data_IF_225057890461
#
_entry.id   IF_225057890461
#
_cell.length_a   1.000
_cell.length_b   1.000
_cell.length_c   1.000
_cell.angle_alpha   90.00
_cell.angle_beta   90.00
_cell.angle_gamma   90.00
#
_symmetry.space_group_name_H-M   'P 1'
#
loop_
_entity.id
_entity.type
_entity.pdbx_description
1 polymer ?
#
# COMPACT_ATOMS: atom_id res chain seq x y z
N UNK A 1 -1.67 -27.88 13.10
CA UNK A 1 -2.25 -28.94 12.66
C UNK A 1 -3.95 -28.96 11.75
N UNK A 2 -4.32 -27.68 11.43
CA UNK A 2 -5.00 -27.84 10.36
C UNK A 2 -5.57 -27.96 9.22
N UNK A 3 -4.00 -28.02 8.56
CA UNK A 3 -4.21 -27.93 6.73
C UNK A 3 -3.15 -29.16 6.59
N UNK A 4 -3.87 -29.98 5.91
CA UNK A 4 -3.09 -31.26 5.47
C UNK A 4 -1.43 -31.16 4.91
N UNK A 5 -1.01 -31.77 4.83
CA UNK A 5 0.58 -31.65 4.46
C UNK A 5 0.94 -31.27 3.29
N UNK A 6 -0.29 -31.21 1.86
CA UNK A 6 0.28 -31.11 0.67
C UNK A 6 -0.17 -29.71 0.75
N UNK A 7 -0.63 -28.98 1.40
CA UNK A 7 -1.28 -27.28 1.77
C UNK A 7 -0.14 -26.34 2.45
N UNK A 8 0.43 -27.01 3.20
CA UNK A 8 1.58 -26.90 4.34
C UNK A 8 1.20 -25.16 5.20
N UNK A 9 1.31 -24.48 5.18
CA UNK A 9 1.30 -23.20 5.43
C UNK A 9 0.98 -22.13 4.82
N UNK A 10 0.25 -20.72 5.32
CA UNK A 10 0.58 -19.59 4.71
C UNK A 10 1.40 -18.45 5.40
N UNK A 11 2.21 -18.10 4.36
CA UNK A 11 3.29 -16.96 4.69
C UNK A 11 2.13 -15.63 4.43
N UNK A 12 2.25 -14.83 5.40
CA UNK A 12 1.25 -13.68 5.09
C UNK A 12 3.34 -12.43 4.57
N UNK A 13 3.26 -12.24 3.78
CA UNK A 13 4.07 -11.46 2.66
C UNK A 13 4.04 -10.04 2.14
N UNK A 14 4.75 -9.10 2.78
CA UNK A 14 5.16 -7.94 1.55
C UNK A 14 6.36 -7.65 1.69
N UNK A 15 6.60 -6.23 1.05
CA UNK A 15 8.17 -6.04 0.52
C UNK A 15 8.26 -4.83 1.38
N UNK A 16 9.22 -4.15 1.06
CA UNK A 16 9.42 -2.67 1.91
C UNK A 16 9.56 -2.32 3.24
N UNK A 17 8.48 -1.45 3.35
CA UNK A 17 8.52 -0.78 5.05
C UNK A 17 7.43 -1.77 5.54
N UNK A 18 7.68 -2.45 6.14
CA UNK A 18 6.72 -3.41 7.22
C UNK A 18 5.11 -2.67 7.54
N UNK A 19 5.18 -1.29 8.31
CA UNK A 19 4.31 -0.84 8.51
C UNK A 19 3.45 -0.35 7.13
N UNK A 20 4.06 0.16 6.45
CA UNK A 20 3.49 0.65 4.91
C UNK A 20 3.13 -0.01 4.19
N UNK A 21 3.00 -1.47 4.07
CA UNK A 21 2.47 -2.57 2.91
C UNK A 21 1.36 -3.23 3.17
N UNK A 22 0.96 -4.01 2.18
CA UNK A 22 -0.66 -4.82 2.86
C UNK A 22 0.09 -6.28 2.76
N UNK A 23 0.22 -6.82 3.44
CA UNK A 23 0.67 -8.07 3.66
C UNK A 23 -0.19 -9.48 2.82
N UNK A 24 -0.14 -9.69 1.79
CA UNK A 24 -0.09 -11.00 1.08
C UNK A 24 -0.64 -12.53 1.14
N UNK A 25 -1.21 -13.27 1.39
CA UNK A 25 -1.22 -14.54 1.89
C UNK A 25 -0.52 -15.55 0.96
N UNK A 26 0.24 -16.14 1.17
CA UNK A 26 1.05 -16.61 0.22
C UNK A 26 1.54 -18.61 0.55
N UNK A 27 1.01 -19.24 0.14
CA UNK A 27 0.52 -20.68 0.76
C UNK A 27 2.07 -20.89 0.30
N UNK A 28 2.77 -22.21 0.87
CA UNK A 28 3.63 -23.19 0.87
C UNK A 28 3.86 -23.91 0.05
N UNK A 29 2.45 -24.66 -0.86
CA UNK A 29 2.06 -25.00 -1.86
C UNK A 29 2.20 -24.59 -2.99
N UNK A 30 2.52 -23.31 -3.15
CA UNK A 30 2.45 -22.40 -4.74
C UNK A 30 3.21 -23.28 -5.73
N UNK A 31 2.77 -23.23 -6.78
CA UNK A 31 3.42 -23.63 -8.00
C UNK A 31 3.80 -22.90 -8.62
N UNK A 32 3.92 -21.75 -8.45
CA UNK A 32 4.45 -20.50 -9.26
C UNK A 32 4.75 -18.90 -8.32
N UNK A 33 5.51 -18.37 -7.87
CA UNK A 33 5.68 -17.47 -7.53
C UNK A 33 4.80 -16.31 -7.84
N UNK A 34 4.06 -15.24 -7.62
CA UNK A 34 3.27 -14.00 -7.97
C UNK A 34 4.42 -13.11 -8.98
N UNK A 35 4.22 -12.73 -10.09
CA UNK A 35 4.93 -12.28 -10.97
C UNK A 35 5.60 -11.09 -10.37
N UNK A 36 4.79 -10.22 -9.49
CA UNK A 36 5.47 -8.71 -8.49
C UNK A 36 6.28 -8.96 -7.85
N UNK A 37 6.66 -10.21 -7.30
CA UNK A 37 7.16 -10.75 -6.24
C UNK A 37 8.68 -11.48 -6.81
N UNK A 38 8.57 -11.29 -8.13
CA UNK A 38 9.81 -11.91 -8.94
C UNK A 38 10.89 -10.92 -9.01
N UNK A 39 12.07 -11.31 -8.87
CA UNK A 39 13.34 -10.18 -9.32
C UNK A 39 13.76 -9.70 -10.89
N UNK A 40 13.07 -10.63 -11.68
CA UNK A 40 12.92 -10.87 -13.47
C UNK A 40 12.35 -9.53 -13.85
N UNK A 41 11.29 -8.47 -13.17
CA UNK A 41 10.77 -7.54 -13.15
C UNK A 41 11.44 -6.18 -13.16
N UNK A 42 11.99 -6.49 -12.45
CA UNK A 42 12.97 -4.97 -11.73
C UNK A 42 14.17 -5.65 -10.14
N UNK A 43 14.95 -4.80 -10.26
CA UNK A 43 16.51 -5.00 -9.59
C UNK A 43 16.72 -3.51 -8.48
N UNK A 44 17.57 -3.51 -7.69
CA UNK A 44 18.07 -2.52 -7.04
C UNK A 44 18.11 -1.35 -8.12
N UNK A 45 18.63 -1.66 -9.03
CA UNK A 45 18.99 -0.40 -10.00
C UNK A 45 18.06 -0.13 -11.37
N UNK A 46 16.67 -0.68 -11.48
CA UNK A 46 16.16 -0.90 -12.83
C UNK A 46 14.64 -0.87 -11.73
N UNK A 47 13.70 0.01 -11.99
CA UNK A 47 12.78 0.51 -11.73
C UNK A 47 11.53 -0.27 -12.03
N UNK A 48 10.57 -0.80 -11.65
CA UNK A 48 9.28 -1.45 -12.69
C UNK A 48 7.90 -0.84 -11.82
N UNK A 49 6.88 -0.53 -11.94
CA UNK A 49 5.23 -0.26 -11.18
C UNK A 49 4.80 -1.81 -11.43
N UNK A 50 5.20 -2.91 -11.88
CA UNK A 50 4.90 -4.49 -12.00
C UNK A 50 5.58 -4.76 -10.62
N UNK A 51 6.81 -4.20 -10.36
CA UNK A 51 7.20 -5.19 -8.71
C UNK A 51 6.84 -4.35 -7.99
N UNK A 52 6.54 -5.13 -6.41
CA UNK A 52 5.98 -5.23 -5.90
C UNK A 52 6.63 -3.97 -4.26
N UNK A 53 8.26 -4.73 -4.49
CA UNK A 53 9.20 -3.56 -3.82
C UNK A 53 9.13 -2.00 -4.39
N UNK A 54 9.29 -2.01 -5.81
CA UNK A 54 9.16 -0.74 -6.28
C UNK A 54 7.69 0.21 -6.28
N UNK A 55 6.90 -0.38 -5.91
CA UNK A 55 5.28 0.17 -5.88
C UNK A 55 5.39 -0.02 -4.68
N UNK A 56 5.59 -0.60 -3.72
CA UNK A 56 5.37 -0.37 -1.85
C UNK A 56 6.72 0.95 -1.62
N UNK A 57 8.00 0.91 -2.18
CA UNK A 57 8.80 2.33 -2.19
C UNK A 57 8.25 2.89 -2.22
N UNK A 58 7.67 3.02 -3.65
CA UNK A 58 7.49 4.69 -4.35
C UNK A 58 6.18 5.52 -2.88
N UNK A 59 4.98 4.31 -2.94
CA UNK A 59 4.06 4.55 -2.03
C UNK A 59 4.65 5.10 -0.62
N UNK A 60 5.70 4.51 0.12
CA UNK A 60 6.30 4.77 1.51
C UNK A 60 6.72 6.43 1.55
N UNK A 61 7.81 6.46 0.34
CA UNK A 61 8.50 7.68 -0.32
C UNK A 61 7.19 8.82 -0.16
N UNK A 62 6.30 8.86 -0.76
CA UNK A 62 5.18 9.55 -0.75
C UNK A 62 4.83 10.11 0.90
N UNK A 63 4.54 8.65 1.65
CA UNK A 63 4.26 8.40 2.56
C UNK A 63 5.10 9.80 4.02
N UNK A 64 6.38 9.52 3.46
CA UNK A 64 7.41 9.82 4.33
C UNK A 64 7.42 11.52 4.60
N UNK A 65 7.11 11.74 3.06
CA UNK A 65 7.14 13.19 3.17
C UNK A 65 6.46 14.39 3.71
N UNK A 66 4.89 14.06 4.71
CA UNK A 66 4.00 14.23 5.26
C UNK A 66 3.44 12.98 5.98
N UNK A 67 3.78 12.08 6.65
CA UNK A 67 3.60 11.24 7.69
C UNK A 67 2.11 11.59 7.77
N UNK A 68 1.74 12.58 8.85
CA UNK A 68 0.95 12.70 9.87
C UNK A 68 -0.36 12.95 8.78
N UNK A 69 -0.29 13.16 7.70
CA UNK A 69 -1.37 13.14 7.17
C UNK A 69 -1.46 11.94 5.70
N UNK A 70 -0.99 11.52 5.44
CA UNK A 70 -0.45 10.57 4.26
C UNK A 70 -0.84 9.07 5.05
N UNK A 71 -0.12 8.61 5.96
CA UNK A 71 -0.34 7.44 6.84
C UNK A 71 -1.67 7.12 7.08
N UNK A 72 -2.49 8.08 7.50
CA UNK A 72 -3.86 7.42 7.50
C UNK A 72 -4.35 6.63 6.44
N UNK A 73 -4.61 7.62 5.11
CA UNK A 73 -4.89 7.46 3.97
C UNK A 73 -4.21 5.66 3.21
N UNK A 74 -3.05 5.67 3.66
CA UNK A 74 -2.40 4.28 3.52
C UNK A 74 -3.18 3.35 4.78
N UNK A 75 -2.89 3.41 5.89
CA UNK A 75 -3.43 2.51 6.61
C UNK A 75 -4.92 2.21 6.31
N UNK A 76 -5.57 3.12 6.33
CA UNK A 76 -7.00 2.55 5.42
C UNK A 76 -6.83 1.77 4.87
N UNK A 77 -6.79 1.59 3.63
CA UNK A 77 -6.49 0.61 2.46
C UNK A 77 -5.66 -0.50 3.01
N UNK A 78 -4.39 -0.23 3.67
CA UNK A 78 -3.70 -1.89 3.94
C UNK A 78 -4.71 -2.40 5.25
N UNK A 79 -5.33 -1.88 6.06
CA UNK A 79 -6.13 -2.76 6.95
C UNK A 79 -7.32 -2.99 6.54
N UNK A 80 -8.09 -2.31 5.28
CA UNK A 80 -9.19 -2.72 4.56
C UNK A 80 -8.81 -4.31 4.02
N UNK A 81 -7.80 -4.51 2.98
CA UNK A 81 -7.13 -5.40 2.32
C UNK A 81 -6.67 -6.74 3.12
N UNK A 82 -6.28 -6.39 4.00
CA UNK A 82 -5.30 -7.12 5.18
C UNK A 82 -6.53 -7.95 6.06
N UNK A 83 -7.65 -7.27 6.23
CA UNK A 83 -9.62 -7.55 7.01
C UNK A 83 -9.76 -8.60 5.81
N UNK A 84 -10.08 -8.23 4.67
CA UNK A 84 -10.80 -8.61 3.50
C UNK A 84 -9.69 -10.38 3.28
N UNK A 85 -8.43 -10.21 3.33
CA UNK A 85 -7.75 -11.47 2.92
C UNK A 85 -7.84 -12.40 4.33
N UNK A 86 -7.71 -12.07 5.18
CA UNK A 86 -7.96 -12.73 6.51
C UNK A 86 -9.82 -13.12 6.67
N UNK A 87 -10.26 -12.44 6.70
CA UNK A 87 -12.10 -13.13 6.51
C UNK A 87 -12.15 -14.19 5.12
N UNK A 88 -11.44 -14.61 3.99
CA UNK A 88 -11.24 -14.82 3.58
C UNK A 88 -10.68 -16.48 3.42
N UNK A 89 -9.45 -16.09 4.30
CA UNK A 89 -8.82 -17.35 4.36
C UNK A 89 -9.13 -19.13 4.90
N UNK A 90 -10.10 -19.21 5.85
CA UNK A 90 -10.90 -20.47 6.21
C UNK A 90 -11.51 -20.96 5.05
N UNK A 91 -12.26 -19.86 4.30
CA UNK A 91 -13.32 -20.41 3.07
C UNK A 91 -12.07 -21.14 1.79
N UNK A 92 -11.03 -20.50 1.77
CA UNK A 92 -10.38 -20.71 0.32
C UNK A 92 -9.60 -22.60 1.10
N UNK A 93 -9.35 -22.29 2.33
CA UNK A 93 -8.36 -23.21 2.82
C UNK A 93 -9.37 -24.45 3.20
N UNK A 94 -10.74 -24.75 3.51
CA UNK A 94 -12.06 -25.17 3.28
C UNK A 94 -11.84 -26.10 2.23
N UNK A 95 -12.49 -24.89 1.10
CA UNK A 95 -12.64 -25.60 -0.48
C UNK A 95 -11.11 -26.12 -1.20
N UNK A 96 -9.80 -25.67 -0.96
CA UNK A 96 -8.83 -26.59 -1.09
C UNK A 96 -8.67 -28.08 -0.57
N UNK A 97 -8.86 -28.02 0.35
CA UNK A 97 -9.53 -29.34 1.40
C UNK A 97 -10.02 -30.23 0.67
N UNK A 98 -11.39 -29.83 -0.15
CA UNK A 98 -12.46 -30.62 -0.35
C UNK A 98 -11.70 -31.26 -2.15
N UNK A 99 -11.00 -30.01 -2.76
CA UNK A 99 -10.76 -30.28 -3.88
C UNK A 99 -9.78 -31.14 -4.31
N UNK A 100 -9.26 -31.88 -2.84
CA UNK A 100 -7.94 -32.55 -2.84
C UNK A 100 -6.49 -32.21 -2.69
N UNK A 101 -5.61 -33.41 -3.29
CA UNK A 101 -4.05 -32.80 -3.14
C UNK A 101 -4.06 -32.07 -4.42
N UNK A 102 -4.26 -32.48 -5.74
CA UNK A 102 -4.09 -31.86 -6.92
C UNK A 102 -4.71 -30.38 -7.09
N UNK A 103 -5.96 -30.39 -6.98
CA UNK A 103 -6.83 -29.21 -7.53
C UNK A 103 -6.73 -27.80 -6.28
N UNK A 104 -6.59 -28.22 -4.69
CA UNK A 104 -6.46 -27.79 -3.74
C UNK A 104 -4.85 -26.86 -4.15
N UNK A 105 -3.84 -27.30 -4.25
CA UNK A 105 -2.79 -26.67 -4.45
C UNK A 105 -2.93 -25.46 -5.14
N UNK A 106 -3.27 -25.91 -6.59
CA UNK A 106 -3.63 -25.34 -7.80
C UNK A 106 -4.23 -24.17 -7.32
N UNK A 107 -5.70 -24.36 -6.31
CA UNK A 107 -7.00 -23.00 -6.26
C UNK A 107 -6.04 -22.64 -5.47
N UNK A 108 -4.81 -22.85 -4.13
CA UNK A 108 -4.41 -21.96 -3.56
C UNK A 108 -3.50 -21.00 -3.69
N UNK A 109 -2.61 -21.58 -4.96
CA UNK A 109 -2.10 -20.88 -5.89
C UNK A 109 -2.37 -20.13 -6.73
N UNK A 110 -3.94 -20.06 -7.03
CA UNK A 110 -4.25 -19.17 -8.16
C UNK A 110 -5.08 -18.18 -7.40
N UNK A 111 -5.25 -18.37 -5.86
CA UNK A 111 -5.69 -17.65 -4.95
C UNK A 111 -4.93 -16.41 -4.41
N UNK A 112 -3.21 -17.09 -4.22
CA UNK A 112 -2.23 -16.00 -3.70
C UNK A 112 -2.18 -15.21 -4.82
N UNK A 113 -1.92 -15.85 -6.07
CA UNK A 113 -1.48 -14.89 -7.20
C UNK A 113 -2.45 -13.52 -7.25
N UNK A 114 -4.11 -13.38 -7.22
CA UNK A 114 -4.67 -12.83 -7.12
C UNK A 114 -4.83 -12.23 -6.36
N UNK A 115 -4.36 -12.34 -4.99
CA UNK A 115 -4.49 -11.48 -3.36
C UNK A 115 -2.87 -10.43 -4.17
N UNK A 116 -1.79 -10.82 -4.78
CA UNK A 116 -0.32 -10.29 -4.65
C UNK A 116 -1.39 -9.55 -5.70
N UNK A 117 -1.73 -10.11 -6.84
CA UNK A 117 -2.61 -8.76 -7.89
C UNK A 117 -3.79 -7.75 -7.35
N UNK A 118 -4.26 -8.02 -6.49
CA UNK A 118 -5.23 -6.83 -5.83
C UNK A 118 -4.40 -5.94 -5.35
N UNK A 119 -3.37 -6.70 -4.24
CA UNK A 119 -2.84 -5.36 -3.57
C UNK A 119 -2.21 -4.53 -4.46
N UNK A 120 -1.18 -4.88 -5.64
CA UNK A 120 -0.48 -4.24 -6.81
C UNK A 120 -1.74 -3.09 -7.26
N UNK A 121 -2.97 -3.25 -7.43
CA UNK A 121 -3.82 -2.62 -8.11
C UNK A 121 -4.11 -1.74 -7.54
N UNK A 122 -4.47 -1.86 -5.93
CA UNK A 122 -4.85 -1.01 -4.74
C UNK A 122 -4.13 0.15 -4.27
N UNK A 123 -2.52 -0.69 -4.50
CA UNK A 123 -1.42 0.43 -4.20
C UNK A 123 -1.26 1.54 -5.65
N UNK A 124 -1.34 1.44 -6.74
CA UNK A 124 -1.47 1.43 -7.74
C UNK A 124 -1.89 3.17 -7.28
N UNK A 125 -3.79 2.36 -7.18
CA UNK A 125 -4.95 3.33 -7.04
C UNK A 125 -4.35 4.51 -5.44
N UNK A 126 -3.90 3.75 -5.06
CA UNK A 126 -3.81 4.97 -3.40
C UNK A 126 -2.58 5.47 -3.86
N UNK A 127 -1.71 5.56 -4.38
CA UNK A 127 0.19 5.89 -5.04
C UNK A 127 -0.84 7.29 -6.02
N UNK A 128 -1.76 7.39 -6.69
CA UNK A 128 -2.54 8.22 -7.83
C UNK A 128 -3.07 8.64 -6.90
N UNK A 129 -4.13 8.33 -5.83
CA UNK A 129 -5.00 9.10 -5.00
C UNK A 129 -4.53 10.40 -3.85
N UNK A 130 -2.91 9.69 -3.79
CA UNK A 130 -1.85 10.38 -2.92
C UNK A 130 -1.39 11.65 -3.31
N UNK A 131 -0.81 11.32 -4.70
CA UNK A 131 -0.05 12.46 -5.50
C UNK A 131 -1.70 13.48 -6.03
N UNK A 132 -2.70 13.23 -6.19
CA UNK A 132 -4.01 13.85 -7.04
C UNK A 132 -4.41 14.66 -5.66
N UNK A 133 -4.35 14.61 -4.08
CA UNK A 133 -5.20 14.79 -3.03
C UNK A 133 -3.90 15.74 -2.34
N UNK A 134 -2.54 15.49 -2.42
CA UNK A 134 -1.32 15.93 -1.62
C UNK A 134 -0.25 16.57 -2.53
N UNK A 135 -0.61 17.01 -4.00
CA UNK A 135 0.51 17.41 -4.58
C UNK A 135 0.70 18.80 -4.48
N UNK A 136 1.94 19.43 -4.64
CA UNK A 136 2.12 20.60 -4.82
C UNK A 136 2.15 21.34 -3.13
N UNK A 137 2.67 20.54 -2.01
CA UNK A 137 2.51 20.82 -0.84
C UNK A 137 0.63 21.53 -0.37
N UNK A 138 -0.35 20.69 -1.20
CA UNK A 138 -2.07 21.64 -0.82
C UNK A 138 -2.47 20.23 0.01
N UNK A 139 -3.49 20.28 0.13
CA UNK A 139 -4.62 19.78 0.90
C UNK A 139 -5.78 19.55 -0.44
N UNK A 140 -5.99 18.95 -1.25
CA UNK A 140 -7.63 18.99 -1.88
C UNK A 140 -8.40 18.60 -1.22
N UNK A 141 -9.79 19.48 -1.25
CA UNK A 141 -10.81 19.36 0.07
C UNK A 141 -11.57 18.35 -0.58
N UNK A 142 -12.22 17.09 0.30
CA UNK A 142 -12.97 15.92 -0.41
C UNK A 142 -14.11 16.54 0.83
N UNK A 143 -15.63 16.01 0.12
CA UNK A 143 -16.36 15.75 1.38
C UNK A 143 -16.76 14.46 2.33
N UNK A 144 -17.69 14.14 2.62
CA UNK A 144 -17.49 12.63 4.07
C UNK A 144 -17.61 11.70 3.21
N UNK A 145 -18.29 11.54 1.58
CA UNK A 145 -18.18 10.44 0.34
C UNK A 145 -16.35 10.15 -0.16
N UNK A 146 -15.54 11.12 0.67
CA UNK A 146 -14.45 11.37 -0.32
C UNK A 146 -13.76 12.02 -2.01
N UNK A 147 -15.34 12.43 -2.66
CA UNK A 147 -15.54 13.14 -3.86
C UNK A 147 -14.44 14.68 -3.23
N UNK A 148 -13.67 14.78 -4.43
CA UNK A 148 -13.80 16.09 -4.72
C UNK A 148 -14.76 17.02 -4.17
N UNK A 149 -14.63 18.23 -3.35
CA UNK A 149 -15.58 19.28 -3.59
C UNK A 149 -15.25 20.90 -5.15
N UNK A 150 -15.82 20.54 -5.71
CA UNK A 150 -15.48 21.17 -6.98
C UNK A 150 -16.37 22.58 -7.25
N UNK A 151 -15.94 23.79 -7.80
CA UNK A 151 -16.63 24.84 -8.29
C UNK A 151 -17.64 24.58 -9.12
N UNK A 152 -18.37 25.21 -9.44
CA UNK A 152 -19.52 25.10 -10.89
C UNK A 152 -18.60 24.94 -11.96
N UNK A 153 -18.05 25.92 -12.18
CA UNK A 153 -17.03 25.07 -13.35
C UNK A 153 -16.40 23.75 -13.87
N UNK A 154 -16.35 22.87 -12.72
CA UNK A 154 -15.91 21.73 -12.36
C UNK A 154 -14.34 21.46 -11.94
N UNK A 155 -14.08 22.63 -11.39
CA UNK A 155 -12.43 22.74 -10.59
C UNK A 155 -12.60 22.41 -9.31
N UNK A 156 -11.28 21.74 -8.91
CA UNK A 156 -11.32 21.58 -7.21
C UNK A 156 -11.20 23.15 -6.47
N UNK A 157 -12.24 23.02 -5.52
CA UNK A 157 -11.82 24.34 -4.58
C UNK A 157 -11.17 24.26 -4.38
N UNK A 158 -10.75 25.68 -3.87
CA UNK A 158 -8.85 26.10 -3.23
C UNK A 158 -8.84 25.43 -2.22
N UNK A 159 -7.51 24.56 -2.51
CA UNK A 159 -7.23 23.72 -1.25
C UNK A 159 -6.56 23.98 0.06
N UNK A 160 -6.11 23.61 0.80
CA UNK A 160 -5.55 23.55 1.88
C UNK A 160 -3.92 23.99 1.73
N UNK A 161 -3.46 24.82 2.40
CA UNK A 161 -1.71 25.02 2.21
C UNK A 161 -1.50 25.02 3.94
N UNK A 162 -1.26 23.96 4.49
CA UNK A 162 -0.90 23.87 5.78
C UNK A 162 0.58 24.47 5.91
N UNK A 163 1.24 24.30 4.87
CA UNK A 163 2.39 24.76 5.19
C UNK A 163 3.43 23.38 5.67
N UNK A 164 4.96 23.99 6.66
CA UNK A 164 5.36 23.31 7.99
C UNK A 164 4.67 23.34 9.50
N UNK A 165 4.64 22.43 10.30
CA UNK A 165 3.82 22.37 11.38
C UNK A 165 4.75 24.07 11.96
N UNK A 166 3.76 24.37 12.86
CA UNK A 166 4.73 25.57 13.97
C UNK A 166 6.13 25.08 14.80
N UNK A 167 5.72 24.41 15.52
CA UNK A 167 7.08 23.65 15.65
C UNK A 167 8.06 22.97 14.56
N UNK A 168 8.03 22.90 13.69
CA UNK A 168 9.15 22.57 13.05
C UNK A 168 9.16 24.18 12.73
N UNK A 169 9.08 24.79 12.48
CA UNK A 169 9.53 26.28 12.39
C UNK A 169 10.51 26.96 13.36
N UNK A 170 9.41 26.71 14.61
CA UNK A 170 10.31 27.03 15.94
C UNK A 170 11.88 26.44 16.18
N UNK A 171 11.78 25.24 16.03
CA UNK A 171 12.84 24.24 15.90
C UNK A 171 13.95 24.75 14.69
N UNK A 172 13.49 24.92 13.74
CA UNK A 172 14.31 25.51 12.39
C UNK A 172 14.93 27.04 13.06
N UNK A 173 14.15 27.70 13.86
CA UNK A 173 14.74 28.98 14.13
C UNK A 173 16.11 29.01 15.03
N UNK A 174 15.31 28.33 16.06
CA UNK A 174 15.81 27.45 16.73
C UNK A 174 17.57 27.46 17.14
N UNK A 175 17.46 26.35 15.93
CA UNK A 175 18.56 25.83 15.86
C UNK A 175 19.68 26.11 14.53
N UNK A 176 18.77 27.52 13.92
CA UNK A 176 19.60 28.19 12.98
C UNK A 176 20.43 29.21 13.78
N UNK A 177 19.87 29.91 14.83
CA UNK A 177 20.50 31.01 15.41
C UNK A 177 20.18 32.16 14.37
N UNK A 178 21.56 32.83 14.75
CA UNK A 178 21.22 33.95 14.09
C UNK A 178 21.61 33.95 12.23
N UNK A 179 21.51 32.85 11.97
CA UNK A 179 22.08 33.09 10.51
C UNK A 179 21.47 33.24 9.19
N UNK A 180 19.97 33.25 9.59
CA UNK A 180 18.53 33.73 9.01
C UNK A 180 18.16 35.18 9.10
N UNK A 181 19.05 36.02 10.34
CA UNK A 181 18.17 37.13 10.48
C UNK A 181 19.25 38.09 9.36
N UNK A 182 18.14 39.35 9.33
CA UNK A 182 18.55 40.27 8.38
C UNK A 182 19.59 41.23 9.20
N UNK A 183 20.48 41.83 8.45
CA UNK A 183 21.41 42.80 9.03
C UNK A 183 20.99 43.80 8.42
#
# INVERSE_FOLDING_TARGET
>A
DYLPDYIGGVLWFGNDDANMVALTPVYSCLESVPECYSSKLANATQFSFRNAFWMCNWVSNMVYYRYNLLFPELQSVRDRLEKDFNSLQATMENKAKELGEVEGKKYLSDYSLRMAGMMMDEWMQLAQKLIVKYNDMCIKKVDEQGNYILTPGGEPIAPDRPGYPEEYRRKMVEESGDKYLLK
#
